data_IF_142728532056
#
_entry.id   IF_142728532056
#
_cell.length_a   1.000
_cell.length_b   1.000
_cell.length_c   1.000
_cell.angle_alpha   90.00
_cell.angle_beta   90.00
_cell.angle_gamma   90.00
#
_symmetry.space_group_name_H-M   'P 1'
#
loop_
_entity.id
_entity.type
_entity.pdbx_description
1 polymer ?
#
# COMPACT_ATOMS: atom_id res chain seq x y z
N UNK A 1 41.84 -19.40 11.85
CA UNK A 1 41.02 -20.52 10.89
C UNK A 1 40.36 -19.08 9.67
N UNK A 2 40.91 -19.30 8.56
CA UNK A 2 40.88 -18.46 7.50
C UNK A 2 39.11 -18.82 6.71
N UNK A 3 38.70 -17.44 6.75
CA UNK A 3 38.51 -17.29 5.02
C UNK A 3 37.69 -15.89 4.28
N UNK A 4 38.67 -15.47 4.11
CA UNK A 4 38.54 -13.96 3.18
C UNK A 4 37.39 -14.58 2.07
N UNK A 5 36.63 -13.88 1.89
CA UNK A 5 35.48 -13.94 0.57
C UNK A 5 34.79 -12.47 0.31
N UNK A 6 35.73 -11.70 -0.59
CA UNK A 6 35.64 -10.83 -1.73
C UNK A 6 34.92 -11.52 -3.03
N UNK A 7 34.31 -10.52 -3.54
CA UNK A 7 33.60 -10.75 -4.89
C UNK A 7 32.52 -11.68 -5.08
N UNK A 8 31.22 -10.47 -5.72
CA UNK A 8 31.36 -9.99 -7.56
C UNK A 8 30.61 -8.80 -7.70
N UNK A 9 31.40 -8.90 -9.09
CA UNK A 9 30.32 -7.20 -9.32
C UNK A 9 29.78 -7.92 -10.41
N UNK A 10 28.67 -7.10 -10.96
CA UNK A 10 27.79 -7.37 -11.68
C UNK A 10 27.97 -7.87 -12.96
N UNK A 11 26.94 -8.47 -13.72
CA UNK A 11 27.16 -8.80 -15.45
C UNK A 11 25.80 -8.68 -15.46
N UNK A 12 25.18 -7.90 -16.59
CA UNK A 12 24.28 -7.64 -17.62
C UNK A 12 23.43 -8.89 -18.19
N UNK A 13 22.14 -8.99 -18.12
CA UNK A 13 21.20 -9.47 -19.30
C UNK A 13 20.13 -8.57 -20.19
N UNK A 14 20.77 -8.03 -20.92
CA UNK A 14 19.52 -7.20 -21.98
C UNK A 14 18.63 -8.49 -22.04
N UNK A 15 17.10 -8.35 -22.14
CA UNK A 15 16.53 -8.64 -23.11
C UNK A 15 15.57 -7.66 -23.32
N UNK A 16 15.95 -7.24 -24.89
CA UNK A 16 15.30 -6.66 -25.72
C UNK A 16 13.56 -7.34 -26.26
N UNK A 17 12.71 -7.11 -25.70
CA UNK A 17 11.17 -7.64 -26.08
C UNK A 17 10.77 -6.47 -27.24
N UNK A 18 11.42 -5.99 -28.45
CA UNK A 18 10.35 -5.69 -29.04
C UNK A 18 9.13 -6.57 -30.03
N UNK A 19 8.23 -6.50 -30.01
CA UNK A 19 7.63 -6.81 -31.47
C UNK A 19 6.33 -5.82 -31.16
N UNK A 20 5.72 -5.26 -32.19
CA UNK A 20 5.15 -4.13 -32.61
C UNK A 20 3.83 -4.56 -32.81
N UNK A 21 3.13 -3.51 -32.91
CA UNK A 21 1.75 -3.53 -33.86
C UNK A 21 1.04 -2.21 -34.08
N UNK A 22 1.84 -2.25 -35.39
CA UNK A 22 1.03 -0.53 -35.64
C UNK A 22 -0.38 -0.81 -36.27
N UNK A 23 -1.40 -0.31 -35.99
CA UNK A 23 -2.79 -0.25 -36.62
C UNK A 23 -3.46 1.54 -36.57
N UNK A 24 -3.22 1.89 -37.55
CA UNK A 24 -3.56 3.30 -38.00
C UNK A 24 -5.40 3.38 -37.80
N UNK A 25 -5.64 5.19 -37.92
CA UNK A 25 -6.88 5.11 -37.38
C UNK A 25 -7.77 5.22 -38.87
N UNK A 26 -9.36 5.66 -38.56
CA UNK A 26 -10.17 6.54 -38.94
C UNK A 26 -10.68 7.53 -38.34
N UNK A 27 -10.85 8.96 -38.76
CA UNK A 27 -11.50 9.91 -38.19
C UNK A 27 -12.56 10.48 -38.98
N UNK A 28 -13.60 10.47 -37.88
CA UNK A 28 -14.94 11.38 -38.67
C UNK A 28 -16.01 10.75 -38.44
N UNK A 29 -17.28 10.94 -37.69
CA UNK A 29 -18.09 11.06 -37.27
C UNK A 29 -19.53 11.95 -38.38
N UNK A 30 -20.69 11.92 -38.59
CA UNK A 30 -21.64 11.41 -37.41
C UNK A 30 -23.10 11.11 -38.16
N UNK A 31 -23.94 10.35 -37.10
CA UNK A 31 -25.01 11.20 -36.57
C UNK A 31 -25.78 9.94 -35.67
N UNK A 32 -26.41 10.94 -35.17
CA UNK A 32 -28.23 10.28 -34.16
C UNK A 32 -28.58 9.14 -34.11
N UNK A 33 -28.54 8.80 -33.25
CA UNK A 33 -29.82 7.90 -33.06
C UNK A 33 -29.59 8.07 -31.52
N UNK A 34 -31.00 8.64 -31.08
CA UNK A 34 -31.97 8.67 -29.75
C UNK A 34 -31.94 7.13 -29.27
N UNK A 35 -31.75 7.28 -28.22
CA UNK A 35 -32.86 6.21 -27.19
C UNK A 35 -32.13 6.29 -25.60
N UNK A 36 -32.69 6.33 -24.70
CA UNK A 36 -32.17 6.83 -22.63
C UNK A 36 -32.18 5.58 -22.12
N UNK A 37 -30.96 4.94 -21.98
CA UNK A 37 -30.80 4.01 -20.43
C UNK A 37 -29.47 3.67 -20.04
N UNK A 38 -29.39 3.75 -18.98
CA UNK A 38 -28.93 2.83 -17.86
C UNK A 38 -27.48 3.52 -18.29
N UNK A 39 -26.56 3.13 -16.59
CA UNK A 39 -25.80 2.66 -15.83
C UNK A 39 -24.28 3.78 -16.03
N UNK A 40 -23.70 4.43 -15.34
CA UNK A 40 -22.27 4.98 -15.45
C UNK A 40 -21.27 3.65 -15.55
N UNK A 41 -20.50 4.31 -16.80
CA UNK A 41 -19.51 3.07 -17.02
C UNK A 41 -18.63 3.49 -16.40
N UNK A 42 -17.94 2.37 -15.21
CA UNK A 42 -16.89 2.20 -14.36
C UNK A 42 -15.93 1.63 -15.97
N UNK A 43 -14.87 2.96 -16.28
CA UNK A 43 -13.89 2.30 -17.48
C UNK A 43 -12.50 2.64 -16.51
N UNK A 44 -11.52 1.23 -16.20
CA UNK A 44 -10.35 1.47 -16.28
C UNK A 44 -9.74 2.32 -15.09
N UNK A 45 -8.88 1.25 -14.08
CA UNK A 45 -8.09 1.32 -12.87
C UNK A 45 -7.60 -0.15 -12.61
N UNK A 46 -7.23 -0.80 -13.03
CA UNK A 46 -6.43 -2.00 -12.68
C UNK A 46 -5.43 -2.04 -11.75
N UNK A 47 -5.65 -1.74 -10.09
CA UNK A 47 -5.22 -2.35 -9.24
C UNK A 47 -6.01 -2.18 -7.87
N UNK A 48 -6.33 -3.50 -6.85
CA UNK A 48 -7.11 -3.74 -5.78
C UNK A 48 -8.59 -3.61 -6.26
N UNK A 49 -8.99 -4.35 -7.20
CA UNK A 49 -10.15 -5.43 -7.25
C UNK A 49 -10.25 -6.51 -6.07
N UNK A 50 -11.13 -5.52 -5.36
CA UNK A 50 -11.73 -6.31 -3.93
C UNK A 50 -11.06 -5.69 -2.37
N UNK A 51 -10.69 -4.83 -2.48
CA UNK A 51 -10.27 -4.43 -0.77
C UNK A 51 -11.57 -3.06 -0.99
N UNK A 52 -11.98 -3.22 0.45
CA UNK A 52 -13.26 -1.99 0.40
C UNK A 52 -12.48 -0.93 1.10
N UNK A 53 -12.02 0.13 0.70
CA UNK A 53 -11.44 1.08 1.10
C UNK A 53 -12.28 2.03 2.31
N UNK A 54 -13.24 1.64 2.59
CA UNK A 54 -13.72 1.91 4.25
C UNK A 54 -13.32 1.15 5.22
N UNK A 55 -13.34 0.00 5.06
CA UNK A 55 -12.64 -1.22 5.86
C UNK A 55 -11.39 -0.65 6.20
N UNK A 56 -10.17 -0.61 5.06
CA UNK A 56 -8.64 -0.52 5.04
C UNK A 56 -8.73 0.93 6.16
N UNK A 57 -9.60 2.26 6.06
CA UNK A 57 -9.83 3.59 6.74
C UNK A 57 -10.31 3.02 8.03
N UNK A 58 -10.77 2.66 8.36
CA UNK A 58 -11.30 1.86 9.63
C UNK A 58 -10.38 0.96 10.19
N UNK A 59 -9.83 0.19 9.93
CA UNK A 59 -8.13 -0.38 10.09
C UNK A 59 -7.73 0.09 10.64
N UNK A 60 -7.17 1.17 9.78
CA UNK A 60 -5.73 2.56 9.46
C UNK A 60 -6.29 3.36 10.87
N UNK A 61 -7.59 3.59 11.09
CA UNK A 61 -7.75 4.58 12.79
C UNK A 61 -7.92 3.87 13.73
N UNK A 62 -8.16 2.61 13.77
CA UNK A 62 -7.92 1.74 14.51
C UNK A 62 -6.60 1.25 15.28
N UNK A 63 -5.65 1.23 14.30
CA UNK A 63 -4.34 1.01 14.86
C UNK A 63 -3.69 2.40 14.90
N UNK A 64 -3.84 3.55 14.60
CA UNK A 64 -3.65 4.92 15.01
C UNK A 64 -4.15 5.03 16.23
N UNK A 65 -5.33 4.64 17.18
CA UNK A 65 -5.42 4.61 17.99
C UNK A 65 -5.10 4.23 18.96
N UNK A 66 -4.72 2.65 18.78
CA UNK A 66 -3.86 1.55 19.46
C UNK A 66 -2.39 2.21 19.67
N UNK A 67 -2.06 2.63 18.58
CA UNK A 67 -0.44 3.38 19.22
C UNK A 67 -0.33 4.78 19.50
N UNK A 68 -0.93 5.67 19.58
CA UNK A 68 -1.22 6.39 20.41
C UNK A 68 -1.34 6.34 21.75
N UNK A 69 -2.37 4.84 22.31
CA UNK A 69 -2.68 4.75 23.95
C UNK A 69 -1.03 4.16 23.99
N UNK A 70 -0.08 3.84 23.10
CA UNK A 70 0.84 3.32 23.69
C UNK A 70 2.14 4.07 23.46
N UNK A 71 2.27 5.51 23.07
CA UNK A 71 2.91 6.86 23.00
C UNK A 71 3.72 6.52 21.73
N UNK A 72 3.19 5.70 20.74
CA UNK A 72 3.49 5.95 19.54
C UNK A 72 3.97 7.11 18.86
N UNK A 73 4.28 7.87 18.27
CA UNK A 73 4.30 8.97 17.56
C UNK A 73 3.35 9.15 16.39
N UNK A 74 2.23 9.41 16.30
CA UNK A 74 1.46 9.45 15.15
C UNK A 74 1.20 11.07 14.28
N UNK A 75 1.51 11.87 14.92
CA UNK A 75 1.69 12.82 14.34
C UNK A 75 1.92 13.07 12.84
N UNK A 76 0.63 13.69 12.37
CA UNK A 76 0.45 14.20 11.00
C UNK A 76 0.24 12.55 9.88
N UNK A 77 -0.09 11.77 10.64
CA UNK A 77 -0.68 9.89 10.33
C UNK A 77 -2.01 10.66 10.25
N UNK A 78 -2.48 10.32 9.24
CA UNK A 78 -4.29 10.50 8.64
C UNK A 78 -4.66 9.19 7.97
N UNK A 79 -5.65 8.45 8.12
CA UNK A 79 -6.04 7.33 8.07
C UNK A 79 -6.77 7.19 7.02
N UNK A 80 -7.41 8.65 6.40
CA UNK A 80 -7.89 8.77 5.06
C UNK A 80 -6.36 8.99 4.26
N UNK A 81 -5.62 9.23 4.33
CA UNK A 81 -4.24 9.01 3.33
C UNK A 81 -3.82 8.13 3.22
N UNK A 82 -4.27 6.71 3.77
CA UNK A 82 -3.17 5.93 3.85
C UNK A 82 -3.87 5.15 2.44
N UNK A 83 -2.24 4.41 2.54
CA UNK A 83 -2.30 3.61 1.36
C UNK A 83 -2.32 2.39 1.17
N UNK A 84 -3.69 2.00 0.06
CA UNK A 84 -3.74 0.34 -0.04
C UNK A 84 -2.81 -0.26 -0.74
N UNK A 85 -2.35 -1.46 -0.50
CA UNK A 85 -0.79 -2.06 -1.07
C UNK A 85 -1.07 -3.26 -0.75
N UNK A 86 -0.53 -4.60 -1.43
CA UNK A 86 -0.03 -5.80 -1.50
C UNK A 86 1.06 -5.97 -0.44
N UNK A 87 0.18 -7.06 0.28
CA UNK A 87 0.84 -7.33 2.09
C UNK A 87 2.21 -7.35 2.37
N UNK A 88 3.63 -7.77 0.18
CA UNK A 88 4.54 -7.64 0.78
C UNK A 88 4.86 -6.54 0.66
N UNK A 89 4.59 -5.66 0.02
CA UNK A 89 5.12 -4.35 -0.09
C UNK A 89 4.90 -3.24 1.83
N UNK A 90 3.39 -3.66 1.84
CA UNK A 90 3.04 -3.25 3.27
C UNK A 90 4.40 -3.96 4.52
N UNK A 91 4.52 -5.23 4.67
CA UNK A 91 5.70 -6.21 5.19
C UNK A 91 7.31 -5.25 4.94
N UNK A 92 7.63 -4.81 3.64
CA UNK A 92 8.58 -4.48 3.68
C UNK A 92 9.25 -2.60 4.00
N UNK A 93 8.11 -2.16 4.11
CA UNK A 93 7.48 -1.04 5.29
C UNK A 93 7.88 0.35 4.60
N UNK A 94 7.99 1.40 5.07
CA UNK A 94 8.08 2.44 3.98
C UNK A 94 9.26 3.09 4.53
N UNK A 95 9.89 3.68 3.66
CA UNK A 95 11.57 4.42 4.01
C UNK A 95 11.05 5.43 4.34
N UNK A 96 11.77 6.26 5.01
CA UNK A 96 11.98 6.97 6.63
C UNK A 96 11.77 8.34 5.43
N UNK A 97 10.80 8.94 5.71
CA UNK A 97 9.80 10.58 4.86
C UNK A 97 10.32 11.65 6.05
N UNK A 98 10.23 12.82 5.72
CA UNK A 98 9.87 14.26 6.67
C UNK A 98 8.82 13.85 7.26
N UNK A 99 7.56 12.90 6.83
CA UNK A 99 6.05 13.28 7.46
C UNK A 99 5.76 11.99 7.67
N UNK A 100 4.63 11.39 8.52
CA UNK A 100 4.27 10.09 9.07
C UNK A 100 3.49 9.12 7.59
N UNK A 101 3.72 8.56 7.42
CA UNK A 101 3.79 7.63 6.15
C UNK A 101 2.52 6.31 6.78
N UNK A 102 1.56 5.89 5.70
CA UNK A 102 0.88 4.64 6.50
C UNK A 102 0.51 4.05 5.25
N UNK A 103 0.66 2.40 5.28
CA UNK A 103 0.59 1.48 4.44
C UNK A 103 -0.68 0.65 5.02
N UNK A 104 -1.78 0.07 3.97
CA UNK A 104 -2.54 -1.02 4.66
C UNK A 104 -2.41 -1.77 3.49
N UNK A 105 -2.34 -3.20 4.42
CA UNK A 105 -2.86 -4.15 3.29
C UNK A 105 -3.65 -5.06 4.16
N UNK A 106 -4.54 -6.11 3.04
CA UNK A 106 -5.05 -6.66 3.27
C UNK A 106 -4.62 -8.09 3.12
N UNK A 107 -4.29 -8.71 4.42
CA UNK A 107 -3.55 -10.71 4.64
C UNK A 107 -4.50 -11.57 4.20
N UNK A 108 -3.91 -12.42 3.83
CA UNK A 108 -4.62 -13.73 2.71
C UNK A 108 -5.22 -14.44 3.93
N UNK A 109 -5.22 -14.11 5.42
CA UNK A 109 -5.84 -14.60 6.82
C UNK A 109 -7.21 -13.40 7.07
N UNK A 110 -7.50 -12.68 6.18
CA UNK A 110 -8.62 -11.86 6.36
C UNK A 110 -8.65 -10.89 7.02
N UNK A 111 -7.24 -10.75 7.84
CA UNK A 111 -6.82 -9.37 8.78
C UNK A 111 -6.27 -8.41 8.22
N UNK A 112 -6.11 -7.31 8.45
CA UNK A 112 -5.76 -6.21 8.29
C UNK A 112 -3.99 -5.59 8.24
N UNK A 113 -3.29 -5.89 7.63
CA UNK A 113 -1.69 -4.91 8.03
C UNK A 113 -1.74 -3.57 8.14
N UNK A 114 -1.44 -2.65 8.99
CA UNK A 114 -1.47 -1.49 8.79
C UNK A 114 0.23 -0.95 9.20
N UNK A 115 0.62 -0.43 8.57
CA UNK A 115 2.32 -0.33 8.94
C UNK A 115 2.02 1.28 8.85
N UNK A 116 2.36 1.63 10.10
CA UNK A 116 2.69 3.45 10.44
C UNK A 116 4.15 3.47 11.06
N UNK A 117 4.52 4.88 9.70
CA UNK A 117 5.85 5.08 10.20
C UNK A 117 5.96 6.24 10.56
N UNK A 118 6.47 6.71 11.76
CA UNK A 118 6.44 8.10 12.30
C UNK A 118 7.70 9.27 11.63
N UNK A 119 7.55 9.99 11.69
CA UNK A 119 8.21 11.23 11.03
C UNK A 119 9.57 11.54 11.83
N UNK A 120 9.72 10.97 13.29
CA UNK A 120 10.45 10.96 14.69
C UNK A 120 11.03 9.50 14.83
N UNK A 121 11.65 9.49 14.87
CA UNK A 121 12.23 7.98 15.24
C UNK A 121 11.44 8.13 17.16
N UNK A 122 10.70 6.94 17.17
CA UNK A 122 10.31 7.35 18.60
C UNK A 122 11.32 6.59 19.45
N UNK A 123 11.49 7.13 20.81
CA UNK A 123 12.83 6.92 21.36
C UNK A 123 12.49 5.72 22.34
N UNK A 124 11.77 5.34 22.06
CA UNK A 124 11.33 3.75 23.10
C UNK A 124 10.17 2.76 22.27
N UNK A 125 10.06 2.73 21.19
CA UNK A 125 9.32 2.12 20.12
C UNK A 125 9.65 1.70 18.73
N UNK A 126 11.18 2.54 18.13
CA UNK A 126 11.21 2.45 16.35
C UNK A 126 10.43 3.33 15.94
N UNK A 127 11.50 3.40 14.92
CA UNK A 127 10.73 4.58 13.92
C UNK A 127 9.62 4.20 13.11
N UNK A 128 9.22 2.69 12.69
CA UNK A 128 7.39 2.00 12.09
C UNK A 128 6.84 1.13 13.44
N UNK A 129 6.18 0.90 13.03
CA UNK A 129 5.08 -0.23 14.13
C UNK A 129 4.40 -0.99 12.38
N UNK A 130 3.81 -2.22 12.74
CA UNK A 130 3.57 -2.93 11.84
C UNK A 130 2.48 -3.50 12.69
N UNK A 131 0.81 -3.07 12.57
CA UNK A 131 -0.10 -3.36 12.80
C UNK A 131 -1.12 -4.30 12.41
N UNK A 132 -1.25 -5.38 13.36
CA UNK A 132 -2.30 -6.54 12.62
C UNK A 132 -4.23 -6.23 13.58
N UNK A 133 -4.99 -5.66 12.48
CA UNK A 133 -6.22 -5.62 12.72
C UNK A 133 -6.98 -6.67 12.25
N UNK A 134 -8.15 -7.12 13.34
CA UNK A 134 -9.08 -7.81 12.83
C UNK A 134 -9.93 -7.67 11.60
N UNK A 135 -10.52 -8.71 10.61
CA UNK A 135 -10.75 -8.81 9.41
C UNK A 135 -11.69 -7.75 8.78
N UNK A 136 -12.59 -7.13 10.44
CA UNK A 136 -14.04 -5.84 10.40
C UNK A 136 -13.56 -4.45 10.66
N UNK A 137 -12.20 -4.85 10.29
CA UNK A 137 -11.06 -3.45 10.35
C UNK A 137 -11.48 -2.73 12.85
N UNK A 138 -11.55 -3.70 13.04
CA UNK A 138 -11.81 -3.15 14.67
C UNK A 138 -11.09 -3.95 15.58
N UNK A 139 -10.43 -3.96 16.17
CA UNK A 139 -10.09 -4.46 17.50
C UNK A 139 -8.61 -4.87 16.92
N UNK A 140 -7.37 -4.37 17.68
CA UNK A 140 -6.06 -4.65 17.53
C UNK A 140 -5.48 -6.14 17.81
N UNK A 141 -5.01 -6.95 17.04
CA UNK A 141 -4.49 -8.30 17.47
C UNK A 141 -3.13 -8.29 17.91
N UNK A 142 -2.49 -7.59 17.68
CA UNK A 142 -1.06 -7.72 17.66
C UNK A 142 0.05 -6.25 17.05
N UNK A 143 0.45 -5.59 17.88
CA UNK A 143 2.05 -4.91 17.36
C UNK A 143 3.20 -5.20 17.38
N UNK A 144 3.95 -5.29 16.15
CA UNK A 144 5.66 -5.63 15.97
C UNK A 144 6.23 -3.99 15.70
N UNK A 145 7.41 -3.94 16.37
CA UNK A 145 7.91 -2.60 16.17
C UNK A 145 9.31 -2.82 15.36
N UNK A 146 9.47 -1.87 14.69
CA UNK A 146 10.52 -2.40 13.68
C UNK A 146 11.71 -0.75 13.54
N UNK A 147 13.11 -1.50 13.69
CA UNK A 147 14.10 -0.02 13.82
C UNK A 147 14.16 0.50 12.58
#
# INVERSE_FOLDING_TARGET
>A
MIVSSARWAPLLALLVSACGSAAAPPSASPSDTTTPGAAPGAEAGGASAGVDPGAASKAASAALTSLERRNFDTEGCVASKARVVPEAEARAGMPKGERCGMLVARKSDETWLVVVRSALSSKSYGAQALVTVASEGQGVRGIEYTK
#
